data_IF_348764721676
#
_entry.id   IF_348764721676
#
_cell.length_a   1.000
_cell.length_b   1.000
_cell.length_c   1.000
_cell.angle_alpha   90.00
_cell.angle_beta   90.00
_cell.angle_gamma   90.00
#
_symmetry.space_group_name_H-M   'P 1'
#
loop_
_entity.id
_entity.type
_entity.pdbx_description
1 polymer ?
#
# COMPACT_ATOMS: atom_id res chain seq x y z
N UNK A 1 17.68 2.45 -2.21
CA UNK A 1 18.38 1.29 -1.73
C UNK A 1 19.44 1.47 -0.47
N UNK A 2 19.30 1.22 0.78
CA UNK A 2 20.67 1.46 1.35
C UNK A 2 21.29 0.07 1.78
N UNK A 3 22.36 -0.01 1.23
CA UNK A 3 23.32 -1.11 1.86
C UNK A 3 24.17 -1.45 3.59
N UNK A 4 24.08 -2.52 4.03
CA UNK A 4 24.20 -2.25 5.38
C UNK A 4 25.52 -3.29 5.63
N UNK A 5 26.40 -3.01 6.47
CA UNK A 5 27.83 -3.53 6.21
C UNK A 5 27.67 -5.04 7.08
N UNK A 6 27.89 -5.73 6.73
CA UNK A 6 28.21 -7.51 7.43
C UNK A 6 30.04 -7.32 7.86
N UNK A 7 30.37 -6.79 9.06
CA UNK A 7 31.17 -6.95 10.45
C UNK A 7 30.04 -7.73 11.37
N UNK A 8 30.12 -8.59 11.23
CA UNK A 8 29.41 -9.78 12.10
C UNK A 8 28.53 -9.09 13.73
N UNK A 9 29.53 -7.81 13.99
CA UNK A 9 28.81 -7.80 15.29
C UNK A 9 28.47 -6.08 15.28
N UNK A 10 28.00 -5.80 14.35
CA UNK A 10 27.82 -3.89 14.03
C UNK A 10 26.25 -4.38 12.64
N UNK A 11 26.14 -5.69 12.36
CA UNK A 11 24.77 -5.84 11.68
C UNK A 11 23.70 -5.39 12.55
N UNK A 12 23.33 -5.82 13.57
CA UNK A 12 21.89 -5.64 14.38
C UNK A 12 21.57 -3.75 14.71
N UNK A 13 23.09 -2.96 14.63
CA UNK A 13 22.49 -1.50 14.65
C UNK A 13 22.65 -1.26 12.86
N UNK A 14 23.43 -1.62 12.48
CA UNK A 14 23.43 -1.33 10.79
C UNK A 14 21.73 -1.15 10.65
N UNK A 15 21.04 -2.33 10.65
CA UNK A 15 19.85 -3.20 10.33
C UNK A 15 19.04 -1.70 10.85
N UNK A 16 18.96 -1.78 12.29
CA UNK A 16 17.66 -0.89 12.86
C UNK A 16 17.98 0.69 12.53
N UNK A 17 19.34 1.04 12.60
CA UNK A 17 19.84 2.65 11.65
C UNK A 17 19.38 2.59 9.86
N UNK A 18 19.31 1.49 8.93
CA UNK A 18 18.75 1.62 8.09
C UNK A 18 16.83 1.78 8.31
N UNK A 19 16.38 0.87 8.95
CA UNK A 19 14.71 1.32 9.43
C UNK A 19 14.78 2.61 9.73
N UNK A 20 15.31 2.95 10.65
CA UNK A 20 14.91 4.40 11.30
C UNK A 20 15.20 5.32 9.93
N UNK A 21 15.97 5.45 9.10
CA UNK A 21 16.47 6.19 8.21
C UNK A 21 15.08 6.22 7.00
N UNK A 22 15.26 5.03 6.41
CA UNK A 22 13.55 4.94 6.01
C UNK A 22 12.24 5.30 6.49
N UNK A 23 11.84 5.29 7.94
CA UNK A 23 10.95 5.37 8.45
C UNK A 23 10.62 6.53 8.44
N UNK A 24 11.75 7.77 7.82
CA UNK A 24 12.06 9.29 8.29
C UNK A 24 11.50 9.86 6.68
N UNK A 25 11.62 9.13 6.00
CA UNK A 25 11.43 9.09 4.66
C UNK A 25 9.59 9.65 4.39
N UNK A 26 9.14 10.39 3.81
CA UNK A 26 7.64 10.57 3.56
C UNK A 26 7.65 10.08 2.08
N UNK A 27 8.41 9.45 1.34
CA UNK A 27 8.43 9.14 0.27
C UNK A 27 8.16 7.54 0.33
N UNK A 28 8.32 6.84 1.58
CA UNK A 28 8.18 5.57 1.44
C UNK A 28 7.56 4.85 2.58
N UNK A 29 6.21 4.27 1.48
CA UNK A 29 5.10 3.76 1.65
C UNK A 29 5.36 2.02 2.78
N UNK A 30 6.53 1.82 2.56
CA UNK A 30 7.21 0.03 3.48
C UNK A 30 8.02 -0.17 3.36
N UNK A 31 8.51 -0.65 4.33
CA UNK A 31 10.02 -0.95 4.60
C UNK A 31 10.32 -2.92 4.60
N UNK A 32 10.73 -3.52 3.31
CA UNK A 32 11.34 -4.65 3.67
C UNK A 32 12.59 -5.16 4.21
N UNK A 33 13.05 -5.76 4.90
CA UNK A 33 14.35 -6.44 6.26
C UNK A 33 14.26 -7.15 5.62
N UNK A 34 15.38 -7.94 4.64
CA UNK A 34 15.90 -9.03 4.23
C UNK A 34 17.03 -9.00 4.17
N UNK A 35 17.22 -10.37 3.70
CA UNK A 35 18.52 -10.87 3.36
C UNK A 35 18.66 -11.40 2.11
N UNK A 36 19.89 -11.01 1.06
CA UNK A 36 20.27 -11.49 -0.06
C UNK A 36 20.21 -13.36 0.44
N UNK A 37 20.56 -14.14 -1.14
CA UNK A 37 20.77 -15.39 -0.65
C UNK A 37 22.51 -15.24 -0.23
N UNK A 38 22.57 -16.14 1.02
CA UNK A 38 23.52 -16.19 1.24
C UNK A 38 23.62 -17.16 2.57
N UNK A 39 24.44 -18.01 3.59
CA UNK A 39 24.37 -18.99 4.45
C UNK A 39 23.54 -18.31 6.27
N UNK A 40 23.27 -19.37 6.56
CA UNK A 40 22.31 -19.47 7.81
C UNK A 40 22.82 -18.40 9.06
N UNK A 41 24.19 -18.11 9.26
CA UNK A 41 25.28 -17.88 10.07
C UNK A 41 24.62 -16.23 9.95
N UNK A 42 23.42 -15.86 9.81
CA UNK A 42 23.49 -14.23 9.63
C UNK A 42 21.80 -13.93 10.07
N UNK A 43 20.99 -15.05 10.55
CA UNK A 43 20.13 -14.63 11.11
C UNK A 43 19.78 -13.95 12.12
N UNK A 44 20.87 -14.28 13.34
CA UNK A 44 20.89 -14.04 14.90
C UNK A 44 20.88 -12.42 14.43
N UNK A 45 21.35 -11.80 13.41
CA UNK A 45 21.60 -10.34 13.52
C UNK A 45 20.06 -9.68 13.60
N UNK A 46 19.49 -10.43 12.98
CA UNK A 46 17.58 -9.92 12.97
C UNK A 46 16.86 -10.19 14.26
N UNK A 47 17.51 -11.08 15.40
CA UNK A 47 16.29 -11.83 16.33
C UNK A 47 17.85 -10.94 17.62
N UNK A 48 17.41 -9.28 17.30
CA UNK A 48 18.15 -8.70 18.91
C UNK A 48 16.90 -7.63 18.69
N UNK A 49 16.95 -7.63 20.14
CA UNK A 49 16.11 -6.43 20.91
C UNK A 49 16.46 -4.97 19.93
N UNK A 50 17.05 -4.75 19.61
CA UNK A 50 17.33 -3.38 18.77
C UNK A 50 16.96 -3.42 17.69
N UNK A 51 16.74 -4.02 16.82
CA UNK A 51 16.16 -4.45 15.49
C UNK A 51 14.48 -4.79 15.67
N UNK A 52 14.20 -5.65 16.92
CA UNK A 52 12.78 -5.80 17.01
C UNK A 52 12.13 -4.09 17.54
N UNK A 53 12.91 -3.68 18.41
CA UNK A 53 12.45 -1.91 19.21
C UNK A 53 12.50 -1.08 17.45
N UNK A 54 13.26 -1.37 17.20
CA UNK A 54 13.25 -0.20 15.43
C UNK A 54 12.31 -0.85 14.54
N UNK A 55 11.74 -2.13 14.82
CA UNK A 55 10.14 -2.63 13.67
C UNK A 55 9.22 -1.96 14.70
N UNK A 56 9.21 -2.37 15.40
CA UNK A 56 8.06 -1.61 16.75
C UNK A 56 7.90 -0.03 16.67
N UNK A 57 9.17 0.49 16.98
CA UNK A 57 8.37 2.05 16.73
C UNK A 57 8.35 3.07 15.69
N UNK A 58 8.45 1.50 14.36
CA UNK A 58 8.64 2.31 13.20
C UNK A 58 7.15 2.63 12.81
N UNK A 59 6.65 3.91 11.89
CA UNK A 59 5.75 4.32 11.74
C UNK A 59 5.08 4.05 10.60
N UNK A 60 6.21 4.44 9.42
CA UNK A 60 5.85 3.16 8.24
C UNK A 60 5.98 1.63 8.17
N UNK A 61 5.16 0.83 7.74
CA UNK A 61 5.09 -0.69 7.58
C UNK A 61 6.13 -1.00 7.40
N UNK A 62 6.59 -2.39 8.18
CA UNK A 62 7.85 -2.99 8.35
C UNK A 62 7.36 -4.75 7.74
N UNK A 63 8.33 -5.09 6.68
CA UNK A 63 7.85 -6.47 6.25
C UNK A 63 9.56 -7.28 6.20
N UNK A 64 9.54 -8.09 7.39
CA UNK A 64 10.50 -8.94 7.26
C UNK A 64 10.23 -9.99 6.36
N UNK A 65 11.37 -10.41 5.49
CA UNK A 65 11.73 -10.96 4.74
C UNK A 65 12.94 -11.87 4.37
N UNK A 66 13.44 -12.77 5.68
CA UNK A 66 14.74 -13.17 6.28
C UNK A 66 14.77 -14.79 5.78
N UNK A 67 13.86 -15.61 5.89
CA UNK A 67 13.65 -17.22 5.86
C UNK A 67 14.63 -17.70 7.60
N UNK A 68 13.73 -18.59 7.74
CA UNK A 68 13.62 -19.66 8.06
C UNK A 68 12.06 -20.32 8.04
N UNK A 69 11.32 -21.75 7.65
CA UNK A 69 10.59 -22.10 8.32
C UNK A 69 10.34 -22.90 9.38
N UNK A 70 11.52 -22.91 10.27
CA UNK A 70 11.51 -23.20 11.46
C UNK A 70 12.18 -22.42 12.71
N UNK A 71 12.78 -21.38 12.31
CA UNK A 71 12.87 -20.38 13.04
C UNK A 71 11.98 -18.93 12.92
N UNK A 72 11.44 -18.74 14.76
CA UNK A 72 10.48 -17.70 14.63
C UNK A 72 11.39 -16.65 15.40
N UNK A 73 11.95 -15.71 14.44
CA UNK A 73 12.44 -14.40 15.25
C UNK A 73 11.31 -13.29 15.94
N UNK A 74 12.12 -12.97 16.49
CA UNK A 74 11.24 -11.32 17.60
C UNK A 74 10.83 -10.78 16.74
N UNK A 75 12.04 -10.77 15.37
CA UNK A 75 11.61 -9.66 14.33
C UNK A 75 9.97 -9.88 13.76
N UNK A 76 9.91 -11.07 13.58
CA UNK A 76 8.80 -11.61 12.82
C UNK A 76 7.11 -11.55 13.26
N UNK A 77 7.47 -11.20 14.88
CA UNK A 77 6.77 -11.42 15.86
C UNK A 77 5.93 -10.07 15.58
N UNK A 78 7.13 -8.92 15.47
CA UNK A 78 6.55 -7.74 15.55
C UNK A 78 6.23 -6.80 14.59
N UNK A 79 6.62 -7.38 14.04
CA UNK A 79 6.38 -7.02 12.06
C UNK A 79 4.58 -6.72 12.23
N UNK A 80 4.30 -6.05 11.09
CA UNK A 80 2.83 -6.00 10.21
C UNK A 80 2.61 -7.10 9.22
N UNK A 81 3.49 -7.71 8.99
CA UNK A 81 3.36 -8.89 7.85
C UNK A 81 4.75 -9.76 7.60
N UNK A 82 4.84 -10.83 8.17
CA UNK A 82 6.55 -11.46 8.37
C UNK A 82 5.75 -12.54 6.71
N UNK A 83 7.11 -12.54 6.01
CA UNK A 83 7.28 -13.12 4.55
C UNK A 83 8.46 -13.93 4.59
N UNK A 84 8.80 -14.87 3.80
CA UNK A 84 9.74 -15.77 3.45
C UNK A 84 10.88 -15.42 3.07
N UNK A 85 10.67 -14.24 1.59
CA UNK A 85 11.80 -13.86 0.96
C UNK A 85 10.83 -12.45 0.77
N UNK A 86 12.34 -11.69 -0.11
CA UNK A 86 12.24 -10.49 -0.96
C UNK A 86 11.08 -10.37 -1.59
N UNK A 87 11.22 -11.28 -2.74
CA UNK A 87 10.12 -11.43 -4.00
C UNK A 87 8.49 -11.38 -3.15
N UNK A 88 8.45 -12.22 -2.24
CA UNK A 88 7.22 -12.74 -1.72
C UNK A 88 6.69 -11.48 -0.88
N UNK A 89 7.86 -10.98 -0.41
CA UNK A 89 7.10 -9.56 0.78
C UNK A 89 6.74 -8.16 -0.73
N UNK A 90 7.46 -8.32 -1.69
CA UNK A 90 7.27 -7.41 -2.35
C UNK A 90 5.84 -7.88 -3.32
N UNK A 91 5.65 -9.27 -3.38
CA UNK A 91 4.50 -9.32 -3.94
C UNK A 91 3.01 -9.67 -3.51
N UNK A 92 3.47 -9.32 -1.71
CA UNK A 92 2.34 -8.94 -0.93
C UNK A 92 2.31 -7.73 -0.94
N UNK A 93 3.07 -6.63 -1.21
CA UNK A 93 2.63 -5.44 -0.92
C UNK A 93 2.12 -4.61 -1.80
N UNK A 94 2.47 -5.13 -3.28
CA UNK A 94 1.95 -4.85 -4.69
C UNK A 94 0.12 -5.68 -4.29
N UNK A 95 -0.13 -6.46 -4.12
CA UNK A 95 -1.43 -6.99 -4.03
C UNK A 95 -2.32 -6.58 -2.82
N UNK A 96 -2.10 -6.63 -2.18
CA UNK A 96 -2.44 -5.41 -0.58
C UNK A 96 -2.51 -3.72 -1.42
N UNK A 97 -1.94 -3.73 -1.66
CA UNK A 97 -2.34 -2.32 -2.82
C UNK A 97 -3.49 -2.41 -3.52
N UNK A 98 -3.41 -3.02 -5.20
CA UNK A 98 -4.89 -3.40 -5.81
C UNK A 98 -5.80 -3.85 -4.95
N UNK A 99 -5.84 -4.99 -4.26
CA UNK A 99 -7.00 -5.06 -2.92
C UNK A 99 -7.36 -3.93 -2.35
N UNK A 100 -6.79 -3.05 -1.85
CA UNK A 100 -7.11 -1.95 -1.64
C UNK A 100 -8.01 -0.46 -2.44
N UNK A 101 -7.02 -0.69 -3.47
CA UNK A 101 -7.77 0.28 -4.58
C UNK A 101 -8.95 -0.31 -5.06
N UNK A 102 -8.92 -1.48 -5.27
CA UNK A 102 -10.51 -2.09 -5.89
C UNK A 102 -11.25 -2.29 -4.66
N UNK A 103 -10.89 -2.49 -3.40
CA UNK A 103 -12.27 -2.42 -2.48
C UNK A 103 -12.82 -1.11 -1.96
N UNK A 104 -11.58 -0.45 -1.95
CA UNK A 104 -12.21 1.09 -1.33
C UNK A 104 -12.21 2.17 -2.22
N UNK A 105 -11.94 2.20 -3.71
CA UNK A 105 -11.65 3.20 -4.63
C UNK A 105 -12.91 2.98 -5.50
N UNK A 106 -12.55 1.59 -6.37
CA UNK A 106 -13.34 1.11 -7.28
C UNK A 106 -15.47 1.54 -7.46
N UNK A 107 -15.13 1.36 -5.89
CA UNK A 107 -17.25 1.44 -5.35
C UNK A 107 -17.42 2.60 -5.11
N UNK A 108 -16.14 4.06 -5.38
CA UNK A 108 -16.89 5.14 -4.82
C UNK A 108 -16.98 5.47 -6.38
N UNK A 109 -15.99 5.66 -7.20
CA UNK A 109 -16.11 5.69 -8.45
C UNK A 109 -17.09 5.35 -9.19
N UNK A 110 -17.57 3.82 -8.73
CA UNK A 110 -18.86 3.52 -9.57
C UNK A 110 -19.89 4.37 -9.10
N UNK A 111 -20.02 4.33 -7.37
CA UNK A 111 -21.22 5.45 -7.08
C UNK A 111 -21.56 6.56 -7.68
N UNK A 112 -20.00 7.56 -8.23
CA UNK A 112 -19.75 8.59 -8.49
C UNK A 112 -20.52 8.87 -9.59
N UNK A 113 -20.27 8.29 -10.69
CA UNK A 113 -20.41 7.66 -12.30
C UNK A 113 -22.10 7.35 -11.83
N UNK A 114 -22.69 7.00 -11.26
CA UNK A 114 -24.33 6.35 -11.19
C UNK A 114 -25.33 7.38 -10.84
N UNK A 115 -24.28 8.28 -9.81
CA UNK A 115 -24.91 9.41 -9.61
C UNK A 115 -25.18 10.44 -10.75
N UNK A 116 -23.77 10.57 -11.28
CA UNK A 116 -23.57 11.64 -12.54
C UNK A 116 -24.91 11.46 -13.43
N UNK A 117 -24.84 10.07 -14.07
CA UNK A 117 -25.45 9.87 -15.29
C UNK A 117 -27.18 9.70 -14.74
N UNK A 118 -27.57 9.74 -13.37
CA UNK A 118 -28.80 10.13 -13.32
C UNK A 118 -29.00 11.39 -13.61
N UNK A 119 -28.10 12.29 -13.02
CA UNK A 119 -28.19 13.65 -12.74
C UNK A 119 -28.15 14.43 -14.28
N UNK A 120 -27.59 13.66 -15.27
CA UNK A 120 -28.14 14.04 -16.82
C UNK A 120 -29.03 13.63 -17.48
N UNK A 121 -29.68 13.05 -16.82
CA UNK A 121 -30.67 11.99 -17.54
C UNK A 121 -32.01 12.94 -17.22
N UNK A 122 -31.87 13.35 -15.69
CA UNK A 122 -32.70 14.13 -15.39
C UNK A 122 -32.68 15.40 -15.82
N UNK A 123 -31.39 16.10 -16.08
CA UNK A 123 -31.83 17.36 -16.60
C UNK A 123 -31.98 17.58 -18.10
N UNK A 124 -31.43 16.36 -19.04
CA UNK A 124 -31.58 15.95 -20.08
C UNK A 124 -33.61 16.12 -20.38
N UNK A 125 -34.32 15.26 -19.47
CA UNK A 125 -35.53 14.84 -19.22
C UNK A 125 -36.38 16.58 -19.27
N UNK A 126 -35.59 17.52 -18.08
CA UNK A 126 -36.35 18.63 -17.50
C UNK A 126 -36.54 19.65 -19.37
N UNK A 127 -34.96 18.96 -20.37
CA UNK A 127 -34.74 20.10 -21.38
C UNK A 127 -36.40 19.91 -22.70
N UNK A 128 -36.52 18.16 -22.54
CA UNK A 128 -36.93 17.74 -23.69
C UNK A 128 -38.64 18.22 -23.00
N UNK A 129 -38.98 17.98 -22.20
CA UNK A 129 -40.47 18.72 -21.38
C UNK A 129 -40.32 20.29 -21.64
N UNK A 130 -39.17 21.07 -21.33
CA UNK A 130 -39.52 22.75 -21.57
C UNK A 130 -39.88 22.77 -23.34
N UNK A 131 -38.70 21.42 -23.66
CA UNK A 131 -39.29 22.07 -25.42
C UNK A 131 -40.27 21.85 -25.85
N UNK A 132 -41.19 20.76 -25.63
CA UNK A 132 -42.30 20.17 -25.90
C UNK A 132 -43.48 21.23 -25.44
N UNK A 133 -43.63 21.69 -23.88
CA UNK A 133 -44.49 23.06 -23.81
C UNK A 133 -43.68 23.67 -24.39
N UNK A 134 -42.52 24.72 -25.33
CA UNK A 134 -42.56 25.67 -25.58
C UNK A 134 -43.09 25.38 -26.98
N UNK A 135 -42.94 24.32 -27.51
CA UNK A 135 -43.31 23.81 -29.18
C UNK A 135 -44.98 23.81 -29.14
N UNK A 136 -45.65 23.35 -28.21
CA UNK A 136 -47.10 23.51 -28.11
C UNK A 136 -47.56 24.91 -27.75
N UNK A 137 -47.02 25.86 -26.95
CA UNK A 137 -47.42 27.18 -27.17
C UNK A 137 -47.01 27.85 -27.93
N UNK A 138 -45.79 27.77 -28.66
CA UNK A 138 -45.33 29.17 -29.64
C UNK A 138 -45.58 28.10 -31.01
N UNK A 139 -47.02 27.28 -31.75
CA UNK A 139 -46.78 26.24 -32.80
C UNK A 139 -46.41 27.20 -34.02
N UNK A 140 -46.23 28.52 -34.40
CA UNK A 140 -46.29 29.30 -35.31
C UNK A 140 -45.10 29.86 -35.75
N UNK A 141 -44.34 30.23 -34.88
CA UNK A 141 -42.61 30.82 -35.03
C UNK A 141 -42.07 30.67 -35.96
N UNK A 142 -42.69 29.15 -36.63
CA UNK A 142 -41.90 29.00 -37.88
C UNK A 142 -42.19 29.00 -39.58
N UNK A 143 -42.31 30.55 -39.68
CA UNK A 143 -42.59 30.82 -41.28
C UNK A 143 -41.36 31.78 -41.52
#
# INVERSE_FOLDING_TARGET
>A
MKDATVQESEAPTSIANGIHHLDRSEDVDAIIVGRGGGSDSNLQAFNTERVAEAIFTANTPVVPAIGHTDDRLIADQLADVATITPTTAGEYIVNSRQEFLASAIEPLEQQLNAAYETFQQEHEHEQELVEAVMKRLYPRASH
#
